data_IF_956043554449
#
_entry.id   IF_956043554449
#
_cell.length_a   1.000
_cell.length_b   1.000
_cell.length_c   1.000
_cell.angle_alpha   90.00
_cell.angle_beta   90.00
_cell.angle_gamma   90.00
#
_symmetry.space_group_name_H-M   'P 1'
#
loop_
_entity.id
_entity.type
_entity.pdbx_description
1 polymer ?
#
# COMPACT_ATOMS: atom_id res chain seq x y z
N UNK A 1 4.48 2.20 -12.16
CA UNK A 1 5.83 0.70 -12.37
C UNK A 1 6.52 1.16 -13.90
N UNK A 2 7.80 1.97 -13.85
CA UNK A 2 8.69 2.20 -15.21
C UNK A 2 9.52 1.68 -15.22
N UNK A 3 10.35 1.30 -14.21
CA UNK A 3 11.81 0.31 -14.22
C UNK A 3 11.48 -0.96 -13.81
N UNK A 4 11.81 -2.24 -13.89
CA UNK A 4 12.00 -3.52 -13.45
C UNK A 4 12.86 -3.38 -12.07
N UNK A 5 14.18 -3.21 -12.20
CA UNK A 5 14.68 -2.34 -11.07
C UNK A 5 14.12 -1.76 -9.33
N UNK A 6 13.19 -1.19 -9.49
CA UNK A 6 12.05 -0.26 -8.78
C UNK A 6 11.34 -1.54 -7.88
N UNK A 7 11.02 -2.50 -8.58
CA UNK A 7 10.42 -3.62 -8.02
C UNK A 7 10.71 -4.71 -7.97
N UNK A 8 11.79 -5.24 -8.51
CA UNK A 8 12.66 -6.41 -8.22
C UNK A 8 13.76 -6.19 -6.72
N UNK A 9 14.12 -7.74 -6.47
CA UNK A 9 15.49 -7.53 -6.07
C UNK A 9 16.79 -7.94 -6.87
N UNK A 10 18.05 -7.05 -6.22
CA UNK A 10 18.87 -6.81 -7.30
C UNK A 10 19.29 -8.60 -7.62
N UNK A 11 19.13 -9.32 -7.02
CA UNK A 11 19.49 -10.99 -6.85
C UNK A 11 19.01 -11.69 -7.97
N UNK A 12 17.48 -11.28 -8.15
CA UNK A 12 16.53 -11.50 -8.87
C UNK A 12 16.66 -10.93 -10.63
N UNK A 13 16.57 -9.32 -10.36
CA UNK A 13 17.63 -8.90 -11.42
C UNK A 13 19.08 -9.76 -12.41
N UNK A 14 19.39 -9.88 -11.55
CA UNK A 14 20.82 -10.53 -12.29
C UNK A 14 20.17 -11.75 -12.76
N UNK A 15 19.27 -13.09 -11.70
CA UNK A 15 18.92 -13.52 -12.66
C UNK A 15 18.06 -14.07 -13.79
N UNK A 16 17.47 -12.40 -13.90
CA UNK A 16 17.14 -12.80 -15.28
C UNK A 16 18.11 -12.26 -16.48
N UNK A 17 19.11 -11.70 -15.90
CA UNK A 17 20.15 -11.29 -16.76
C UNK A 17 20.83 -12.56 -17.56
N UNK A 18 20.98 -13.33 -16.69
CA UNK A 18 21.86 -14.94 -16.91
C UNK A 18 20.84 -15.50 -17.85
N UNK A 19 19.76 -15.58 -18.07
CA UNK A 19 18.83 -16.15 -18.74
C UNK A 19 19.49 -15.68 -20.26
N UNK A 20 19.43 -16.89 -21.27
CA UNK A 20 19.62 -16.27 -22.28
C UNK A 20 18.43 -15.68 -23.02
N UNK A 21 17.49 -16.29 -22.95
CA UNK A 21 16.25 -15.79 -23.31
C UNK A 21 15.90 -14.36 -23.24
N UNK A 22 15.41 -13.93 -21.76
CA UNK A 22 15.36 -12.88 -21.27
C UNK A 22 16.82 -11.78 -21.93
N UNK A 23 17.99 -11.79 -21.73
CA UNK A 23 18.91 -11.30 -21.98
C UNK A 23 18.98 -11.18 -23.83
N UNK A 24 18.55 -12.26 -24.32
CA UNK A 24 17.92 -11.67 -25.69
C UNK A 24 16.95 -10.59 -26.13
N UNK A 25 15.88 -10.86 -25.41
CA UNK A 25 14.64 -10.00 -25.43
C UNK A 25 14.57 -8.43 -24.81
N UNK A 26 16.21 -8.67 -24.05
CA UNK A 26 15.99 -7.39 -23.35
C UNK A 26 16.98 -6.56 -23.92
N UNK A 27 18.20 -7.14 -24.94
CA UNK A 27 18.96 -6.80 -25.66
C UNK A 27 18.72 -6.24 -27.13
N UNK A 28 17.34 -6.72 -27.51
CA UNK A 28 16.61 -6.38 -28.61
C UNK A 28 15.80 -5.39 -28.36
N UNK A 29 14.89 -5.56 -27.27
CA UNK A 29 14.51 -4.04 -27.24
C UNK A 29 15.10 -2.71 -26.78
N UNK A 30 16.61 -2.92 -26.75
CA UNK A 30 17.52 -1.54 -26.49
C UNK A 30 18.60 -1.19 -25.16
N UNK A 31 17.92 -2.74 -24.04
CA UNK A 31 18.02 -2.33 -22.41
C UNK A 31 19.22 -3.10 -22.74
N UNK A 32 20.32 -2.67 -21.79
CA UNK A 32 21.84 -3.19 -21.13
C UNK A 32 22.09 -3.41 -19.99
N UNK A 33 22.84 -4.62 -19.64
CA UNK A 33 22.96 -4.82 -18.33
C UNK A 33 24.11 -3.43 -17.77
N UNK A 34 23.50 -3.43 -16.32
CA UNK A 34 24.24 -2.31 -15.33
C UNK A 34 23.54 -0.86 -15.61
N UNK A 35 22.68 -0.74 -16.47
CA UNK A 35 21.40 -0.01 -16.44
C UNK A 35 20.18 -0.35 -16.16
N UNK A 36 19.17 0.25 -15.86
CA UNK A 36 18.01 0.21 -15.21
C UNK A 36 17.14 -0.31 -16.71
N UNK A 37 16.70 -1.39 -16.56
CA UNK A 37 15.84 -2.18 -17.61
C UNK A 37 14.46 -1.61 -17.50
N UNK A 38 13.54 -0.98 -18.74
CA UNK A 38 12.51 -0.35 -18.12
C UNK A 38 11.46 -1.73 -18.49
N UNK A 39 10.33 -1.49 -17.80
CA UNK A 39 9.23 -2.32 -17.81
C UNK A 39 8.13 -1.88 -19.30
N UNK A 40 7.90 -3.24 -19.67
CA UNK A 40 7.33 -3.32 -21.21
C UNK A 40 5.48 -3.13 -20.86
N UNK A 41 4.90 -2.21 -21.70
CA UNK A 41 3.83 -1.65 -21.70
C UNK A 41 2.80 -2.14 -22.79
N UNK A 42 1.71 -1.92 -22.76
CA UNK A 42 0.79 -2.59 -23.53
C UNK A 42 0.13 -0.97 -24.45
N UNK A 43 -0.36 -1.80 -25.39
CA UNK A 43 -0.37 -0.28 -26.79
C UNK A 43 -1.60 0.90 -25.59
N UNK A 44 -2.29 0.71 -24.19
CA UNK A 44 -2.48 1.50 -23.31
C UNK A 44 -2.09 2.10 -22.23
N UNK A 45 -0.45 1.92 -22.80
CA UNK A 45 0.46 2.17 -21.75
C UNK A 45 0.59 1.96 -20.16
N UNK A 46 -0.22 0.42 -20.12
CA UNK A 46 -0.25 -0.40 -18.99
C UNK A 46 1.18 -1.14 -18.84
N UNK A 47 1.65 -1.24 -17.51
CA UNK A 47 2.69 -2.18 -17.59
C UNK A 47 2.14 -3.32 -17.70
N UNK A 48 3.29 -4.35 -18.60
CA UNK A 48 2.93 -5.60 -18.57
C UNK A 48 4.28 -6.37 -18.37
N UNK A 49 4.45 -8.05 -18.46
CA UNK A 49 5.58 -8.71 -18.47
C UNK A 49 5.19 -9.95 -19.43
N UNK A 50 6.11 -9.67 -20.28
CA UNK A 50 6.06 -11.08 -21.55
C UNK A 50 6.29 -12.19 -21.21
N UNK A 51 5.93 -12.94 -22.30
CA UNK A 51 5.79 -14.25 -22.07
C UNK A 51 7.08 -14.71 -21.47
N UNK A 52 8.27 -14.39 -21.97
CA UNK A 52 9.85 -14.66 -21.87
C UNK A 52 9.86 -14.26 -20.31
N UNK A 53 9.68 -13.16 -20.14
CA UNK A 53 10.43 -12.57 -18.89
C UNK A 53 9.08 -13.55 -17.83
N UNK A 54 7.63 -13.46 -17.79
CA UNK A 54 6.66 -14.62 -16.83
C UNK A 54 7.19 -15.86 -17.37
N UNK A 55 7.72 -16.23 -18.12
CA UNK A 55 8.69 -18.11 -17.52
C UNK A 55 10.03 -17.95 -17.23
N UNK A 56 10.96 -16.96 -17.42
CA UNK A 56 12.08 -16.83 -16.37
C UNK A 56 11.86 -16.72 -14.62
N UNK A 57 10.95 -15.74 -14.88
CA UNK A 57 10.10 -15.61 -13.08
C UNK A 57 9.77 -17.08 -13.07
N UNK A 58 9.06 -17.39 -13.43
CA UNK A 58 8.38 -18.69 -12.82
C UNK A 58 9.82 -19.88 -12.59
N UNK A 59 10.31 -20.10 -13.76
CA UNK A 59 11.83 -20.87 -13.43
C UNK A 59 12.55 -20.30 -12.30
N UNK A 60 12.77 -18.84 -12.14
CA UNK A 60 14.25 -18.92 -11.23
C UNK A 60 13.22 -19.19 -9.83
N UNK A 61 12.06 -18.39 -9.42
CA UNK A 61 11.26 -18.89 -8.19
C UNK A 61 11.03 -20.56 -7.98
N UNK A 62 10.59 -21.21 -8.94
CA UNK A 62 10.58 -22.62 -8.48
C UNK A 62 11.64 -23.25 -8.34
N UNK A 63 13.19 -23.09 -9.07
CA UNK A 63 14.38 -23.56 -8.79
C UNK A 63 15.03 -23.09 -7.41
N UNK A 64 14.50 -21.74 -7.00
CA UNK A 64 15.31 -21.48 -5.65
C UNK A 64 14.50 -22.05 -4.46
N UNK A 65 13.30 -22.02 -4.55
CA UNK A 65 12.24 -22.48 -3.45
C UNK A 65 11.51 -23.58 -3.93
N UNK A 66 11.28 -24.00 -4.52
CA UNK A 66 10.41 -25.06 -4.80
C UNK A 66 11.08 -26.29 -5.44
N UNK A 67 12.39 -26.13 -5.77
CA UNK A 67 13.00 -27.30 -6.43
C UNK A 67 12.40 -28.07 -7.17
N UNK A 68 11.49 -27.39 -8.48
CA UNK A 68 10.80 -28.44 -9.16
C UNK A 68 9.79 -28.95 -9.21
N UNK A 69 8.97 -28.65 -8.04
CA UNK A 69 8.06 -29.07 -7.88
C UNK A 69 6.27 -28.65 -8.20
N UNK A 70 6.46 -27.71 -8.43
CA UNK A 70 5.16 -26.97 -9.36
C UNK A 70 6.11 -26.85 -11.17
N UNK A 71 5.27 -26.88 -11.85
CA UNK A 71 5.74 -26.68 -13.46
C UNK A 71 5.40 -25.18 -14.06
N UNK A 72 6.59 -24.65 -14.91
CA UNK A 72 6.50 -23.08 -14.76
C UNK A 72 5.67 -23.29 -15.91
N UNK A 73 4.83 -24.14 -16.96
CA UNK A 73 4.11 -23.86 -17.80
C UNK A 73 2.38 -23.65 -17.13
N UNK A 74 2.34 -23.94 -15.75
CA UNK A 74 1.33 -23.91 -14.87
C UNK A 74 1.00 -22.34 -14.30
N UNK A 75 2.18 -22.06 -13.94
CA UNK A 75 2.44 -20.84 -13.47
C UNK A 75 2.31 -19.96 -14.48
N UNK A 76 2.76 -19.65 -15.85
CA UNK A 76 2.54 -19.16 -16.79
C UNK A 76 0.91 -18.92 -16.93
N UNK A 77 0.14 -20.00 -17.19
CA UNK A 77 -1.05 -19.93 -17.33
C UNK A 77 -1.82 -19.49 -17.29
N UNK A 78 -1.98 -19.35 -15.01
CA UNK A 78 -2.19 -18.87 -14.17
C UNK A 78 -1.80 -17.45 -14.19
N UNK A 79 -0.86 -17.06 -14.60
CA UNK A 79 -0.80 -15.44 -14.68
C UNK A 79 -1.54 -14.93 -15.67
N UNK A 80 -1.39 -15.81 -16.57
CA UNK A 80 -2.69 -15.07 -18.10
C UNK A 80 -3.39 -14.95 -17.61
N UNK A 81 -4.31 -15.73 -17.29
CA UNK A 81 -5.66 -16.36 -16.63
C UNK A 81 -6.35 -15.14 -15.71
N UNK A 82 -5.37 -14.77 -14.82
CA UNK A 82 -5.66 -13.70 -13.36
C UNK A 82 -5.36 -12.47 -14.00
N UNK A 83 -4.39 -12.38 -14.75
CA UNK A 83 -3.61 -10.86 -14.68
C UNK A 83 -3.51 -10.49 -15.77
N UNK A 84 -3.50 -11.37 -16.93
CA UNK A 84 -2.67 -11.08 -18.69
C UNK A 84 -1.54 -10.81 -18.23
N UNK A 85 -0.85 -10.98 -17.29
CA UNK A 85 0.27 -10.66 -17.13
C UNK A 85 1.23 -9.00 -16.54
N UNK A 86 -0.35 -8.82 -16.12
CA UNK A 86 -0.19 -7.19 -15.42
C UNK A 86 0.33 -7.40 -14.07
N UNK A 87 1.26 -6.46 -13.97
CA UNK A 87 1.68 -6.65 -12.32
C UNK A 87 0.86 -5.60 -11.63
N UNK A 88 0.04 -4.76 -11.78
CA UNK A 88 -0.81 -3.94 -11.02
C UNK A 88 -2.19 -4.39 -11.44
N UNK A 89 -2.31 -5.51 -12.17
CA UNK A 89 -3.68 -6.13 -11.64
C UNK A 89 -4.49 -6.07 -10.37
N UNK A 90 -5.51 -5.70 -10.38
CA UNK A 90 -6.32 -5.61 -8.78
C UNK A 90 -7.77 -6.03 -9.51
N UNK A 91 -8.46 -7.01 -9.02
CA UNK A 91 -9.46 -7.38 -8.48
C UNK A 91 -10.28 -7.46 -7.26
N UNK A 92 -11.00 -6.85 -6.92
CA UNK A 92 -11.82 -6.72 -5.74
C UNK A 92 -12.76 -8.08 -5.50
N UNK A 93 -13.01 -8.57 -4.19
CA UNK A 93 -14.28 -9.99 -4.51
C UNK A 93 -14.90 -9.33 -3.20
N UNK A 94 -16.18 -9.05 -3.47
CA UNK A 94 -17.27 -8.69 -2.42
C UNK A 94 -17.51 -9.48 -1.64
N UNK A 95 -17.74 -11.08 -1.84
CA UNK A 95 -18.23 -11.76 -1.55
C UNK A 95 -17.03 -12.41 -0.48
N UNK A 96 -15.55 -11.88 -0.75
CA UNK A 96 -14.61 -12.36 0.39
C UNK A 96 -14.06 -11.23 1.19
N UNK A 97 -14.45 -10.11 1.01
CA UNK A 97 -14.20 -8.23 1.43
C UNK A 97 -12.74 -8.21 1.34
N UNK A 98 -12.44 -8.75 0.43
CA UNK A 98 -10.94 -8.96 0.00
C UNK A 98 -10.50 -8.61 -1.56
N UNK A 99 -9.04 -7.76 -2.39
CA UNK A 99 -8.89 -8.25 -2.97
C UNK A 99 -7.83 -9.03 -3.56
N UNK A 100 -7.59 -9.81 -4.96
CA UNK A 100 -6.30 -9.96 -5.10
C UNK A 100 -5.47 -9.18 -5.63
N UNK A 101 -4.33 -9.66 -5.96
CA UNK A 101 -3.53 -8.18 -6.45
C UNK A 101 -2.46 -9.08 -7.29
N UNK A 102 -1.70 -8.33 -8.15
CA UNK A 102 -0.54 -8.49 -8.70
C UNK A 102 -0.94 -9.66 -10.10
N UNK A 103 0.28 -9.84 -10.86
CA UNK A 103 0.05 -11.42 -11.73
C UNK A 103 -0.85 -12.52 -11.14
N UNK A 104 -0.34 -13.17 -10.51
CA UNK A 104 -0.81 -14.11 -9.86
C UNK A 104 -2.60 -14.03 -9.14
N UNK A 105 -3.05 -12.82 -8.73
CA UNK A 105 -4.09 -12.22 -8.44
C UNK A 105 -4.44 -13.42 -6.76
N UNK A 106 -3.16 -12.90 -6.09
CA UNK A 106 -3.19 -13.62 -4.63
C UNK A 106 -4.00 -12.80 -3.86
N UNK A 107 -4.45 -13.02 -2.91
CA UNK A 107 -5.23 -12.35 -1.50
C UNK A 107 -4.41 -11.90 -1.14
N UNK A 108 -4.50 -10.95 -0.40
CA UNK A 108 -3.22 -10.43 0.85
C UNK A 108 -3.69 -11.88 1.66
N UNK A 109 -4.43 -12.32 2.70
CA UNK A 109 -4.90 -13.07 3.70
C UNK A 109 -4.20 -14.30 3.21
N UNK A 110 -4.26 -14.55 2.28
CA UNK A 110 -3.50 -16.52 1.32
C UNK A 110 -2.24 -15.66 1.49
N UNK A 111 -1.38 -15.02 1.09
CA UNK A 111 -0.03 -14.57 1.33
C UNK A 111 0.48 -14.85 2.79
N UNK A 112 -0.19 -13.75 3.44
CA UNK A 112 -0.14 -13.68 5.04
C UNK A 112 -0.06 -15.20 5.72
N UNK A 113 -1.03 -16.14 5.36
CA UNK A 113 -0.91 -17.81 5.84
C UNK A 113 0.08 -18.24 5.43
N UNK A 114 0.17 -17.78 3.71
CA UNK A 114 1.11 -18.76 3.65
C UNK A 114 2.60 -18.97 4.26
N UNK A 115 2.73 -17.38 4.22
CA UNK A 115 4.18 -17.01 4.53
C UNK A 115 4.29 -17.30 6.26
N UNK A 116 3.24 -16.91 7.15
CA UNK A 116 3.05 -16.88 9.01
C UNK A 116 2.77 -18.11 9.16
N UNK A 117 1.75 -19.04 8.25
CA UNK A 117 1.12 -21.03 9.30
C UNK A 117 2.28 -21.95 8.29
N UNK A 118 2.25 -21.51 6.88
CA UNK A 118 2.75 -22.60 6.08
C UNK A 118 4.65 -22.67 5.56
N UNK A 119 4.87 -21.51 6.27
CA UNK A 119 6.51 -21.22 6.35
C UNK A 119 6.78 -20.91 4.87
N UNK A 120 6.22 -19.94 4.01
CA UNK A 120 7.14 -19.76 2.41
C UNK A 120 7.67 -17.96 3.23
N UNK A 121 8.80 -18.28 3.32
CA UNK A 121 9.48 -16.51 3.74
C UNK A 121 10.34 -16.55 2.52
N UNK A 122 10.52 -17.25 1.50
CA UNK A 122 11.75 -16.44 0.98
C UNK A 122 11.80 -15.31 0.51
N UNK A 123 10.76 -14.53 0.04
CA UNK A 123 10.84 -13.04 0.12
C UNK A 123 10.13 -12.19 1.13
N UNK A 124 11.02 -11.29 1.73
CA UNK A 124 10.57 -10.74 2.74
C UNK A 124 8.99 -9.86 3.06
N UNK A 125 8.01 -10.25 3.79
CA UNK A 125 6.58 -9.71 3.84
C UNK A 125 6.98 -8.90 4.75
N UNK A 126 6.95 -7.51 4.24
CA UNK A 126 6.73 -6.17 5.51
C UNK A 126 5.22 -5.86 5.24
N UNK A 127 4.20 -6.73 4.41
CA UNK A 127 2.80 -6.28 4.46
C UNK A 127 2.82 -4.66 3.45
N UNK A 128 3.60 -4.46 3.14
CA UNK A 128 3.16 -3.25 2.29
C UNK A 128 2.20 -3.64 1.34
N UNK A 129 0.89 -2.72 1.28
CA UNK A 129 -0.30 -2.80 0.18
C UNK A 129 0.21 -2.91 -1.21
N UNK A 130 1.43 -2.02 -1.18
CA UNK A 130 1.76 -2.86 -2.77
C UNK A 130 3.11 -3.87 -3.26
N UNK A 131 3.37 -4.79 -2.41
CA UNK A 131 4.13 -5.80 -2.15
C UNK A 131 3.58 -6.86 -3.25
N UNK A 132 2.73 -6.89 -3.49
CA UNK A 132 1.97 -8.42 -4.35
C UNK A 132 1.87 -7.75 -5.87
N UNK A 133 2.16 -6.57 -6.00
CA UNK A 133 2.56 -5.87 -7.20
C UNK A 133 4.08 -6.05 -7.74
N UNK A 134 4.78 -6.19 -6.93
CA UNK A 134 6.41 -6.63 -7.12
C UNK A 134 5.88 -8.07 -7.79
N UNK A 135 6.55 -8.27 -9.53
CA UNK A 135 6.48 -9.42 -9.55
C UNK A 135 6.76 -10.48 -9.04
N UNK A 136 8.08 -10.93 -8.78
CA UNK A 136 8.85 -12.40 -8.26
C UNK A 136 7.90 -12.04 -7.09
N UNK A 137 7.61 -11.44 -6.07
CA UNK A 137 6.56 -11.62 -4.78
C UNK A 137 5.72 -12.04 -5.08
N UNK A 138 4.81 -11.71 -6.39
CA UNK A 138 3.33 -12.00 -6.92
C UNK A 138 3.32 -13.49 -6.93
N UNK A 139 4.48 -13.81 -8.07
CA UNK A 139 4.77 -15.34 -8.56
C UNK A 139 5.66 -16.07 -7.35
N UNK A 140 6.17 -15.18 -6.41
CA UNK A 140 6.26 -16.31 -5.32
C UNK A 140 5.23 -16.97 -4.88
N UNK A 141 4.43 -15.97 -4.46
CA UNK A 141 3.29 -16.10 -3.74
C UNK A 141 2.28 -17.02 -4.14
N UNK A 142 2.28 -16.98 -5.52
CA UNK A 142 1.22 -17.61 -6.46
C UNK A 142 1.46 -19.08 -6.55
N UNK A 143 2.92 -19.54 -6.15
CA UNK A 143 3.79 -20.79 -6.49
C UNK A 143 3.67 -21.35 -5.05
N UNK A 144 3.88 -20.52 -3.96
CA UNK A 144 3.79 -21.15 -3.10
C UNK A 144 2.11 -21.98 -2.51
N UNK A 145 1.10 -21.53 -3.08
CA UNK A 145 -0.17 -21.22 -2.97
C UNK A 145 -0.54 -22.93 -3.51
N UNK A 146 -0.26 -22.71 -5.32
CA UNK A 146 0.05 -23.62 -6.31
C UNK A 146 0.39 -25.12 -5.64
N UNK A 147 2.03 -25.37 -4.99
CA UNK A 147 2.38 -25.94 -3.53
C UNK A 147 1.93 -26.54 -2.96
N UNK A 148 1.15 -25.51 -1.93
CA UNK A 148 0.40 -26.03 -0.40
C UNK A 148 -0.49 -27.07 -1.34
N UNK A 149 -1.61 -26.55 -2.28
CA UNK A 149 -2.48 -27.22 -2.67
C UNK A 149 -1.97 -28.55 -3.70
N UNK A 150 -0.72 -28.30 -3.91
CA UNK A 150 -0.82 -30.18 -4.46
C UNK A 150 -0.42 -30.98 -3.48
N UNK A 151 -0.31 -30.73 -2.28
CA UNK A 151 -0.37 -31.87 -1.24
C UNK A 151 -1.54 -31.67 -0.03
N UNK A 152 -2.59 -31.01 -0.50
CA UNK A 152 -4.29 -30.52 0.53
C UNK A 152 -4.44 -31.96 1.03
N UNK A 153 -4.51 -31.73 2.07
CA UNK A 153 -5.25 -32.73 2.63
C UNK A 153 -4.23 -33.92 3.31
N UNK A 154 -2.81 -33.76 3.18
CA UNK A 154 -1.95 -34.86 3.31
C UNK A 154 -1.58 -35.67 2.14
N UNK A 155 -2.61 -35.26 0.63
CA UNK A 155 -2.74 -36.20 -0.37
C UNK A 155 -2.18 -35.54 -1.26
N UNK A 156 -1.23 -36.26 -2.56
CA UNK A 156 -0.75 -35.40 -3.97
C UNK A 156 -2.35 -35.42 -4.36
N UNK A 157 -2.67 -34.26 -5.29
CA UNK A 157 -3.76 -33.94 -5.78
C UNK A 157 -3.45 -33.73 -7.07
N UNK A 158 -4.14 -33.65 -8.23
CA UNK A 158 -3.91 -33.96 -9.94
C UNK A 158 -4.43 -32.37 -9.58
N UNK A 159 -3.61 -31.82 -11.15
CA UNK A 159 -3.31 -30.91 -11.72
C UNK A 159 -4.87 -30.22 -12.03
N UNK A 160 -5.89 -30.61 -12.45
CA UNK A 160 -6.79 -30.45 -12.64
C UNK A 160 -7.75 -29.67 -11.33
N UNK A 161 -7.33 -30.35 -9.92
CA UNK A 161 -7.83 -30.19 -8.09
C UNK A 161 -7.39 -29.07 -8.27
N UNK A 162 -5.68 -28.42 -8.49
CA UNK A 162 -5.08 -27.26 -8.43
C UNK A 162 -5.14 -26.78 -8.64
N UNK A 163 -5.43 -26.75 -10.05
CA UNK A 163 -5.93 -25.59 -11.15
C UNK A 163 -7.76 -24.81 -10.61
N UNK A 164 -8.28 -25.76 -10.22
CA UNK A 164 -10.13 -25.27 -10.09
C UNK A 164 -9.45 -25.06 -8.47
N UNK A 165 -8.79 -25.06 -7.53
CA UNK A 165 -8.49 -25.19 -6.05
C UNK A 165 -8.30 -23.75 -5.97
N UNK A 166 -7.19 -23.31 -6.72
CA UNK A 166 -6.46 -21.99 -7.30
C UNK A 166 -7.51 -20.86 -7.37
N UNK A 167 -8.38 -21.18 -8.18
CA UNK A 167 -9.75 -20.30 -8.50
C UNK A 167 -10.43 -20.26 -7.45
N UNK A 168 -11.34 -21.39 -7.12
CA UNK A 168 -12.45 -21.47 -6.00
C UNK A 168 -12.16 -21.54 -4.52
N UNK A 169 -10.73 -21.72 -4.29
CA UNK A 169 -10.80 -22.27 -2.83
C UNK A 169 -10.82 -24.33 -2.92
N UNK A 170 -9.85 -24.62 -1.60
CA UNK A 170 -9.98 -26.19 -2.10
C UNK A 170 -11.17 -26.89 -1.91
N UNK A 171 -12.25 -26.50 -1.29
CA UNK A 171 -13.60 -27.09 -1.35
C UNK A 171 -14.57 -26.78 -2.72
N UNK A 172 -14.04 -25.65 -3.25
CA UNK A 172 -14.59 -25.17 -4.67
C UNK A 172 -14.39 -26.18 -5.87
N UNK A 173 -12.95 -27.08 -5.89
CA UNK A 173 -12.03 -27.73 -6.77
C UNK A 173 -13.64 -28.63 -7.55
N UNK A 174 -14.27 -29.05 -6.99
CA UNK A 174 -15.32 -30.01 -7.93
C UNK A 174 -16.55 -29.45 -8.30
N UNK A 175 -16.86 -27.95 -8.24
CA UNK A 175 -17.72 -27.26 -8.49
C UNK A 175 -18.23 -27.14 -9.93
N UNK A 176 -19.14 -27.04 -10.36
CA UNK A 176 -19.23 -26.70 -11.94
C UNK A 176 -18.88 -25.62 -11.98
N UNK A 177 -18.93 -24.06 -11.41
CA UNK A 177 -18.76 -22.95 -11.79
C UNK A 177 -17.09 -22.72 -11.55
N UNK A 178 -15.93 -23.85 -11.20
CA UNK A 178 -15.05 -23.79 -11.97
C UNK A 178 -13.80 -24.32 -12.68
N UNK A 179 -14.88 -25.10 -13.37
CA UNK A 179 -15.11 -25.79 -14.57
C UNK A 179 -14.44 -25.33 -15.63
N UNK A 180 -15.36 -24.22 -15.80
CA UNK A 180 -14.79 -23.03 -17.28
C UNK A 180 -13.37 -22.89 -16.84
N UNK A 181 -12.66 -22.39 -15.80
CA UNK A 181 -12.02 -21.88 -15.56
C UNK A 181 -10.63 -23.16 -15.82
N UNK A 182 -10.74 -24.28 -15.51
CA UNK A 182 -10.08 -25.41 -15.76
C UNK A 182 -10.06 -25.55 -17.81
N UNK A 183 -11.33 -25.02 -18.06
CA UNK A 183 -10.92 -25.72 -19.34
C UNK A 183 -9.82 -24.53 -20.53
N UNK A 184 -10.29 -23.06 -19.74
CA UNK A 184 -9.50 -22.37 -20.12
C UNK A 184 -7.85 -22.34 -19.86
N UNK A 185 -7.46 -22.62 -18.99
CA UNK A 185 -6.41 -23.17 -18.58
C UNK A 185 -5.33 -24.04 -19.35
N UNK A 186 -6.53 -25.36 -19.60
CA UNK A 186 -5.61 -26.28 -20.58
C UNK A 186 -5.49 -25.30 -21.80
N UNK A 187 -6.38 -24.51 -22.62
CA UNK A 187 -6.53 -23.80 -23.55
C UNK A 187 -5.04 -23.38 -23.63
N UNK A 188 -5.15 -22.14 -22.74
CA UNK A 188 -3.61 -21.16 -22.41
C UNK A 188 -2.55 -22.06 -22.07
N UNK A 189 -2.41 -22.97 -21.91
CA UNK A 189 -1.34 -23.91 -21.33
C UNK A 189 -0.98 -24.61 -22.22
N UNK A 190 -1.31 -25.09 -23.25
CA UNK A 190 -0.72 -25.63 -24.39
C UNK A 190 -0.49 -24.36 -25.32
N UNK A 191 -0.87 -23.33 -25.44
CA UNK A 191 -0.58 -22.20 -26.58
C UNK A 191 0.85 -21.91 -25.62
N UNK A 192 1.23 -21.77 -24.49
CA UNK A 192 2.51 -21.04 -23.76
C UNK A 192 3.90 -21.46 -25.14
N UNK A 193 4.18 -20.89 -25.61
CA UNK A 193 5.77 -21.25 -26.35
C UNK A 193 6.38 -21.68 -25.16
N UNK A 194 7.05 -22.78 -25.27
CA UNK A 194 8.15 -23.41 -23.87
C UNK A 194 9.39 -23.26 -25.09
N UNK A 195 10.58 -22.10 -24.65
CA UNK A 195 11.83 -21.97 -24.59
C UNK A 195 12.39 -23.62 -24.88
N UNK A 196 12.96 -23.72 -26.28
CA UNK A 196 13.58 -25.28 -26.27
C UNK A 196 14.77 -25.42 -26.37
N UNK A 197 15.36 -24.10 -25.38
CA UNK A 197 17.15 -24.67 -24.95
C UNK A 197 17.09 -24.85 -23.32
N UNK A 198 17.87 -26.15 -23.38
CA UNK A 198 18.63 -25.98 -22.01
C UNK A 198 19.75 -24.95 -21.50
N UNK A 199 19.35 -24.03 -20.20
CA UNK A 199 19.41 -23.31 -20.10
C UNK A 199 21.69 -23.35 -20.16
N UNK A 200 22.47 -22.56 -20.86
CA UNK A 200 23.37 -23.21 -20.71
C UNK A 200 24.19 -21.84 -19.72
N UNK A 201 25.14 -22.17 -18.61
CA UNK A 201 25.37 -20.51 -17.80
C UNK A 201 25.95 -19.89 -18.48
N UNK A 202 25.99 -18.83 -19.01
CA UNK A 202 26.81 -17.62 -19.85
C UNK A 202 28.09 -17.54 -18.38
N UNK A 203 29.16 -17.65 -19.15
CA UNK A 203 30.25 -16.94 -17.56
C UNK A 203 30.34 -15.44 -17.85
N UNK A 204 30.32 -15.19 -16.10
CA UNK A 204 30.33 -13.85 -16.32
C UNK A 204 31.31 -12.72 -17.31
N UNK A 205 30.86 -11.83 -17.76
CA UNK A 205 31.86 -10.85 -18.60
C UNK A 205 32.67 -9.70 -17.52
N UNK A 206 33.84 -9.91 -17.23
CA UNK A 206 35.10 -9.04 -16.79
C UNK A 206 34.32 -7.47 -16.93
N UNK A 207 33.88 -7.24 -16.22
CA UNK A 207 33.84 -5.43 -15.59
C UNK A 207 35.42 -4.81 -15.81
N UNK A 208 35.70 -4.35 -17.11
CA UNK A 208 37.11 -3.56 -16.65
C UNK A 208 36.91 -2.19 -16.35
N UNK A 209 37.38 -1.95 -14.61
CA UNK A 209 37.72 -1.04 -14.06
C UNK A 209 38.69 0.17 -14.88
N UNK A 210 38.35 1.16 -15.00
CA UNK A 210 39.06 2.46 -15.75
C UNK A 210 39.43 3.00 -14.48
N UNK A 211 40.86 3.17 -14.78
CA UNK A 211 42.01 3.87 -13.52
C UNK A 211 41.22 5.25 -13.41
N UNK A 212 40.82 5.07 -11.78
CA UNK A 212 40.97 6.93 -11.48
C UNK A 212 42.78 6.41 -10.24
N UNK A 213 43.41 7.64 -10.50
CA UNK A 213 44.54 7.63 -10.27
C UNK A 213 44.32 7.84 -8.50
N UNK A 214 45.74 7.07 -8.20
CA UNK A 214 45.88 7.15 -6.52
C UNK A 214 46.76 8.39 -6.24
N UNK A 215 45.57 9.24 -5.20
CA UNK A 215 47.09 9.75 -3.88
C UNK A 215 47.26 9.00 -3.20
N UNK A 216 48.53 9.34 -2.50
CA UNK A 216 49.15 8.45 -1.51
C UNK A 216 48.96 8.89 -0.13
N UNK A 217 48.57 7.83 0.76
CA UNK A 217 48.65 8.10 2.23
C UNK A 217 49.50 7.43 3.35
N UNK A 218 50.78 8.34 3.88
CA UNK A 218 51.54 7.85 4.57
C UNK A 218 51.04 6.76 5.54
N UNK A 219 51.94 5.71 5.94
CA UNK A 219 51.43 4.92 6.96
C UNK A 219 51.68 5.65 8.80
N UNK A 220 51.36 5.25 9.52
CA UNK A 220 51.51 5.36 10.33
C UNK A 220 52.00 3.97 11.53
N UNK A 221 53.16 3.74 12.43
CA UNK A 221 53.71 2.83 13.14
C UNK A 221 52.61 2.40 14.62
N UNK A 222 52.73 1.27 14.61
CA UNK A 222 52.46 0.49 15.83
C UNK A 222 53.24 1.02 17.58
N UNK A 223 52.81 1.17 18.16
CA UNK A 223 53.58 1.09 19.71
C UNK A 223 52.19 0.78 20.58
N UNK A 224 52.27 -0.16 21.69
CA UNK A 224 51.15 -0.62 23.11
C UNK A 224 50.92 0.18 23.95
N UNK A 225 49.69 -0.15 24.48
CA UNK A 225 49.36 0.79 25.63
C UNK A 225 47.97 0.69 25.95
N UNK A 226 47.75 -0.43 27.40
CA UNK A 226 46.70 -0.37 27.76
C UNK A 226 45.42 0.74 28.49
N UNK A 227 44.44 -0.07 28.45
CA UNK A 227 42.95 0.82 29.43
C UNK A 227 43.33 2.10 29.71
N UNK A 228 41.91 2.79 29.40
CA UNK A 228 40.89 3.46 29.72
C UNK A 228 39.87 3.74 28.69
N UNK A 229 38.15 3.44 28.97
CA UNK A 229 37.47 2.89 28.17
C UNK A 229 36.65 4.36 28.11
N UNK A 230 36.04 5.28 27.41
CA UNK A 230 34.71 5.80 27.38
C UNK A 230 34.40 6.41 26.24
N UNK A 231 33.09 5.33 25.99
CA UNK A 231 32.26 6.25 24.54
C UNK A 231 32.71 6.01 23.19
N UNK A 232 32.13 5.54 22.26
CA UNK A 232 30.82 5.60 21.98
C UNK A 232 30.12 4.22 21.43
N UNK A 233 28.82 4.58 21.86
CA UNK A 233 27.29 3.40 20.94
C UNK A 233 26.90 4.02 19.66
N UNK A 234 25.86 3.35 18.89
CA UNK A 234 25.80 1.90 19.52
C UNK A 234 26.01 1.02 18.13
N UNK A 235 25.31 -0.55 18.90
CA UNK A 235 25.00 -1.59 18.52
C UNK A 235 23.45 -1.97 19.25
N UNK A 236 22.50 -1.81 18.22
CA UNK A 236 21.36 -2.20 18.85
C UNK A 236 20.55 -4.00 18.00
N UNK A 237 20.74 -5.03 18.74
CA UNK A 237 20.53 -5.91 18.20
C UNK A 237 18.74 -5.56 18.76
N UNK A 238 18.00 -5.98 17.35
CA UNK A 238 16.37 -5.85 18.03
C UNK A 238 15.50 -6.81 17.30
N UNK A 239 15.05 -7.91 18.14
CA UNK A 239 14.21 -9.03 17.46
C UNK A 239 13.01 -8.46 17.62
N UNK A 240 11.97 -9.39 16.85
CA UNK A 240 10.47 -9.00 16.83
C UNK A 240 9.51 -8.49 16.49
N UNK A 241 8.38 -8.56 15.44
CA UNK A 241 7.00 -8.45 15.44
C UNK A 241 6.32 -7.39 14.05
N UNK A 242 5.38 -8.32 13.50
CA UNK A 242 4.27 -7.91 12.70
C UNK A 242 4.16 -5.74 12.80
N UNK A 243 4.70 -5.64 11.46
CA UNK A 243 5.29 -3.76 12.00
C UNK A 243 3.82 -3.06 11.97
N UNK A 244 3.57 -2.02 12.73
CA UNK A 244 2.36 -0.89 12.75
C UNK A 244 2.96 -0.13 11.79
N UNK A 245 1.94 0.80 11.58
CA UNK A 245 2.09 2.03 10.94
C UNK A 245 2.16 2.89 12.24
N UNK A 246 3.08 3.89 11.97
CA UNK A 246 3.86 5.12 13.30
C UNK A 246 3.14 6.13 13.29
N UNK A 247 2.53 6.80 14.17
CA UNK A 247 2.07 8.23 13.87
C UNK A 247 3.61 9.54 13.21
N UNK A 248 4.64 8.67 13.82
CA UNK A 248 5.94 9.81 13.45
C UNK A 248 6.22 9.61 11.77
N UNK A 249 5.52 8.60 11.34
CA UNK A 249 6.03 8.47 9.69
C UNK A 249 4.66 9.15 8.93
N UNK A 250 3.95 9.94 9.76
CA UNK A 250 2.44 10.40 8.93
C UNK A 250 2.36 11.60 9.37
N UNK A 251 3.16 12.09 10.43
CA UNK A 251 2.93 13.79 11.20
C UNK A 251 4.25 14.17 11.35
N UNK A 252 4.18 15.49 11.37
CA UNK A 252 5.32 16.08 12.02
C UNK A 252 6.16 15.91 13.39
N UNK A 253 6.85 16.42 13.58
CA UNK A 253 7.21 16.60 15.05
C UNK A 253 6.66 17.48 15.94
N UNK A 254 6.09 18.82 15.12
CA UNK A 254 5.62 19.69 15.76
C UNK A 254 4.07 19.45 15.57
N UNK A 255 3.12 19.11 14.88
CA UNK A 255 1.96 18.00 14.47
C UNK A 255 1.84 16.59 16.09
N UNK A 256 3.08 15.68 16.05
CA UNK A 256 2.97 15.10 17.43
C UNK A 256 2.97 15.65 18.40
N UNK A 257 3.76 16.85 18.59
CA UNK A 257 3.79 17.48 19.94
C UNK A 257 2.58 17.79 20.29
N UNK A 258 1.81 18.49 19.79
CA UNK A 258 0.40 19.34 19.77
C UNK A 258 -0.75 18.28 19.98
N UNK A 259 -0.36 16.51 19.47
CA UNK A 259 -1.82 15.87 20.00
C UNK A 259 -1.07 14.79 21.20
N UNK A 260 0.51 15.02 21.47
CA UNK A 260 0.37 14.75 22.92
C UNK A 260 0.40 15.82 23.91
N UNK A 261 0.03 17.24 23.70
CA UNK A 261 -0.56 18.24 24.42
C UNK A 261 -2.06 18.45 24.83
N UNK A 262 -2.72 17.63 23.87
CA UNK A 262 -3.87 17.31 24.20
C UNK A 262 -3.97 16.29 25.09
N UNK A 263 -4.84 16.76 26.31
CA UNK A 263 -4.95 15.48 28.05
C UNK A 263 -5.45 14.32 27.08
N UNK A 264 -6.37 14.40 26.65
CA UNK A 264 -7.64 13.34 26.10
C UNK A 264 -6.92 12.27 25.02
N UNK A 265 -6.05 12.73 24.37
CA UNK A 265 -4.65 11.58 23.60
C UNK A 265 -4.22 11.14 24.51
N UNK A 266 -3.27 12.29 25.06
CA UNK A 266 -2.19 11.35 25.76
C UNK A 266 -2.65 10.37 26.97
N UNK A 267 -4.14 10.73 27.98
CA UNK A 267 -4.37 9.45 28.46
C UNK A 267 -4.93 8.52 27.69
N UNK A 268 -5.42 8.46 26.40
CA UNK A 268 -5.91 7.31 25.43
C UNK A 268 -4.18 6.45 25.43
N UNK A 269 -3.48 7.29 24.61
CA UNK A 269 -2.15 6.71 24.15
C UNK A 269 -1.52 6.19 25.22
N UNK A 270 -1.06 6.83 26.70
CA UNK A 270 -0.44 6.27 27.38
C UNK A 270 -1.34 5.20 28.18
N UNK A 271 -3.22 5.25 28.28
CA UNK A 271 -3.52 3.66 28.37
C UNK A 271 -3.22 2.63 28.11
N UNK A 272 -3.23 2.72 26.33
CA UNK A 272 -2.82 2.27 25.97
C UNK A 272 -1.47 1.31 25.23
N UNK A 273 -0.96 2.07 26.08
CA UNK A 273 0.79 1.67 26.00
C UNK A 273 1.62 2.17 25.81
N UNK A 274 1.68 3.49 24.58
CA UNK A 274 1.74 4.42 23.49
C UNK A 274 2.95 4.77 24.33
N UNK A 275 4.13 5.69 23.75
CA UNK A 275 5.20 6.51 24.24
C UNK A 275 5.49 7.41 23.20
N UNK A 276 6.07 8.22 24.00
CA UNK A 276 6.82 9.05 22.82
C UNK A 276 7.49 8.11 21.51
N UNK A 277 7.54 9.12 20.05
CA UNK A 277 8.26 8.44 19.37
C UNK A 277 8.18 7.45 19.05
N UNK A 278 7.27 6.74 18.86
CA UNK A 278 6.48 5.86 18.37
C UNK A 278 5.39 5.24 18.61
N UNK A 279 4.11 6.15 18.32
CA UNK A 279 2.80 5.57 18.73
C UNK A 279 2.08 5.06 17.32
N UNK A 280 1.72 3.61 17.94
CA UNK A 280 0.82 3.50 16.49
C UNK A 280 -0.46 4.03 16.08
N UNK A 281 -0.54 3.73 14.60
CA UNK A 281 -2.12 4.03 14.75
C UNK A 281 -2.70 3.20 14.66
N UNK A 282 -3.63 3.26 15.31
CA UNK A 282 -5.04 2.43 15.18
C UNK A 282 -5.82 1.80 14.14
N UNK A 283 -6.22 0.16 13.97
CA UNK A 283 -6.40 -0.87 12.97
C UNK A 283 -7.99 -1.33 13.40
N UNK A 284 -8.79 -1.20 12.22
CA UNK A 284 -10.25 -1.42 12.44
C UNK A 284 -10.51 -2.71 12.56
N UNK A 285 -11.45 -3.00 12.20
CA UNK A 285 -11.81 -5.18 12.01
C UNK A 285 -11.02 -5.28 11.29
N UNK A 286 -10.84 -4.73 9.99
CA UNK A 286 -10.42 -5.50 8.90
C UNK A 286 -8.52 -4.90 8.78
N UNK A 287 -7.74 -4.48 9.90
CA UNK A 287 -6.67 -4.53 10.24
C UNK A 287 -6.07 -3.04 9.02
N UNK A 288 -7.03 -2.44 8.75
CA UNK A 288 -6.42 -0.84 7.91
C UNK A 288 -6.40 0.19 8.75
N UNK A 289 -5.21 0.98 8.60
CA UNK A 289 -4.77 1.99 9.86
C UNK A 289 -6.35 2.93 9.30
N UNK A 290 -6.53 3.49 10.71
CA UNK A 290 -7.87 4.42 10.92
C UNK A 290 -7.41 5.17 11.91
N UNK A 291 -7.76 6.29 12.02
CA UNK A 291 -7.94 7.41 13.61
C UNK A 291 -9.54 7.26 14.29
N UNK A 292 -9.27 6.71 15.58
CA UNK A 292 -10.26 6.78 16.52
C UNK A 292 -10.72 8.03 16.63
N UNK A 293 -11.89 8.24 16.63
CA UNK A 293 -12.75 9.42 16.59
C UNK A 293 -12.40 10.54 17.51
N UNK A 294 -11.60 9.97 18.27
CA UNK A 294 -11.02 11.03 19.41
C UNK A 294 -9.35 11.55 18.89
N UNK A 295 -9.06 10.48 18.10
CA UNK A 295 -7.40 10.97 17.19
C UNK A 295 -8.39 12.08 16.17
N UNK A 296 -8.99 11.63 15.17
CA UNK A 296 -9.56 12.41 14.71
C UNK A 296 -10.31 13.50 14.86
N UNK A 297 -11.03 13.74 15.97
CA UNK A 297 -11.12 15.39 16.27
C UNK A 297 -10.01 15.90 16.75
N UNK A 298 -8.98 15.44 17.35
CA UNK A 298 -8.05 16.33 18.18
C UNK A 298 -7.13 16.56 16.68
N UNK A 299 -6.70 15.81 15.48
CA UNK A 299 -6.40 16.33 14.37
C UNK A 299 -6.91 17.45 13.18
N UNK A 300 -8.76 17.24 13.66
CA UNK A 300 -9.40 18.36 13.13
C UNK A 300 -9.21 19.53 13.84
N UNK A 301 -9.57 19.91 15.13
CA UNK A 301 -8.69 21.08 16.02
C UNK A 301 -7.75 21.50 16.11
N UNK A 302 -6.68 21.01 15.69
CA UNK A 302 -5.15 20.73 16.25
C UNK A 302 -5.02 21.77 14.54
N UNK A 303 -5.42 21.56 13.31
CA UNK A 303 -5.60 22.05 11.81
C UNK A 303 -6.21 22.87 11.91
N UNK A 304 -7.46 23.62 12.46
CA UNK A 304 -7.94 24.57 12.67
C UNK A 304 -7.71 25.50 12.84
N UNK A 305 -7.36 25.35 14.64
CA UNK A 305 -6.43 26.06 15.38
C UNK A 305 -5.36 26.94 15.19
N UNK A 306 -4.57 25.79 14.02
CA UNK A 306 -2.74 26.46 13.57
C UNK A 306 -3.23 26.98 12.15
N UNK A 307 -4.34 26.78 11.29
CA UNK A 307 -4.33 27.56 10.08
C UNK A 307 -5.03 28.23 9.43
N UNK A 308 -6.50 27.84 10.27
CA UNK A 308 -7.89 28.34 9.85
C UNK A 308 -8.69 29.25 10.93
N UNK A 309 -8.03 29.92 12.01
CA UNK A 309 -8.18 30.79 12.95
C UNK A 309 -8.93 31.72 12.41
N UNK A 310 -10.09 32.27 13.32
CA UNK A 310 -10.72 33.26 12.82
C UNK A 310 -11.85 32.61 11.46
N UNK A 311 -11.86 31.38 10.72
CA UNK A 311 -12.57 31.41 9.85
C UNK A 311 -13.62 30.50 10.15
N UNK A 312 -14.87 30.73 10.30
CA UNK A 312 -16.12 29.87 10.25
C UNK A 312 -16.45 28.63 10.00
N UNK A 313 -14.83 27.49 10.10
CA UNK A 313 -15.82 25.78 9.86
C UNK A 313 -15.70 25.66 11.38
N UNK A 314 -17.05 24.22 11.20
CA UNK A 314 -16.82 23.70 12.18
C UNK A 314 -16.58 22.40 12.26
N UNK A 315 -16.00 22.25 12.93
CA UNK A 315 -15.31 21.28 13.52
C UNK A 315 -15.68 19.44 13.54
N UNK A 316 -17.15 20.25 13.69
CA UNK A 316 -17.67 18.37 13.68
C UNK A 316 -18.32 17.76 11.96
N UNK A 317 -18.67 18.95 11.13
CA UNK A 317 -18.60 19.25 9.72
C UNK A 317 -17.17 18.39 9.42
N UNK A 318 -16.36 18.57 9.70
CA UNK A 318 -14.84 18.05 8.94
C UNK A 318 -15.09 16.37 9.55
N UNK A 319 -15.11 15.80 11.13
CA UNK A 319 -14.99 15.15 11.55
C UNK A 319 -16.15 13.83 10.30
N UNK A 320 -17.70 14.35 10.41
CA UNK A 320 -18.28 14.24 9.66
C UNK A 320 -18.24 13.31 8.13
N UNK A 321 -17.92 14.50 7.55
CA UNK A 321 -17.18 13.90 6.11
C UNK A 321 -15.94 12.92 6.31
N UNK A 322 -15.23 13.24 7.06
CA UNK A 322 -14.25 11.96 7.07
C UNK A 322 -15.27 10.64 7.61
N UNK A 323 -16.23 10.62 8.34
CA UNK A 323 -16.50 9.75 8.48
C UNK A 323 -17.17 8.81 7.39
N UNK A 324 -18.22 9.69 6.41
CA UNK A 324 -18.71 9.37 5.10
C UNK A 324 -18.26 9.34 4.09
N UNK A 325 -16.71 9.44 4.43
CA UNK A 325 -15.95 9.71 3.32
C UNK A 325 -15.28 8.75 3.18
N UNK A 326 -14.73 8.55 4.28
CA UNK A 326 -13.17 7.34 4.29
C UNK A 326 -13.82 6.34 5.36
N UNK A 327 -14.43 6.60 6.20
CA UNK A 327 -14.63 5.82 7.46
C UNK A 327 -13.55 6.04 8.21
N UNK A 328 -12.72 7.03 8.64
CA UNK A 328 -11.48 7.50 9.40
C UNK A 328 -10.42 6.42 8.82
N UNK A 329 -10.46 5.74 7.42
CA UNK A 329 -9.41 5.29 7.24
C UNK A 329 -8.07 6.69 6.30
N UNK A 330 -6.95 6.39 6.82
CA UNK A 330 -6.06 7.20 6.69
C UNK A 330 -5.95 6.76 5.13
N UNK A 331 -5.46 5.78 4.46
CA UNK A 331 -5.76 5.80 3.14
C UNK A 331 -7.19 5.44 2.02
N UNK A 332 -7.83 5.78 3.04
CA UNK A 332 -9.01 6.13 2.16
C UNK A 332 -9.80 4.65 1.72
N UNK A 333 -11.13 4.41 1.29
CA UNK A 333 -12.07 3.25 1.21
C UNK A 333 -11.44 2.42 -0.03
N UNK A 334 -10.83 2.97 -1.13
CA UNK A 334 -10.57 2.35 -2.48
C UNK A 334 -9.21 2.87 -2.99
N UNK A 335 -9.74 2.18 -4.22
CA UNK A 335 -8.09 2.25 -5.46
C UNK A 335 -7.40 3.11 -5.62
N UNK A 336 -8.48 4.12 -5.71
CA UNK A 336 -8.53 5.73 -6.20
C UNK A 336 -9.06 7.06 -5.09
N UNK A 337 -8.90 6.38 -3.87
CA UNK A 337 -9.58 6.99 -2.77
C UNK A 337 -8.42 7.49 -1.70
N UNK A 338 -8.53 8.46 -1.41
CA UNK A 338 -6.62 8.87 -0.87
C UNK A 338 -7.39 9.79 0.53
N UNK A 339 -6.46 9.59 1.68
CA UNK A 339 -6.84 10.31 3.07
C UNK A 339 -7.90 10.42 3.83
N UNK A 340 -7.70 11.10 5.06
CA UNK A 340 -9.23 10.93 5.64
C UNK A 340 -10.16 11.65 5.20
N UNK A 341 -10.45 12.60 4.40
CA UNK A 341 -10.44 13.89 3.36
C UNK A 341 -11.49 13.07 2.54
N UNK A 342 -10.74 12.50 1.77
CA UNK A 342 -11.40 11.98 0.39
C UNK A 342 -10.92 13.10 -0.99
N UNK A 343 -10.05 14.68 -0.33
CA UNK A 343 -9.95 15.24 -1.60
C UNK A 343 -8.92 14.44 -2.57
N UNK A 344 -10.10 15.15 -3.78
CA UNK A 344 -8.91 14.07 -4.48
C UNK A 344 -7.86 15.18 -5.48
N UNK A 345 -6.65 14.35 -5.42
CA UNK A 345 -5.00 14.79 -5.26
C UNK A 345 -5.26 16.21 -6.58
N UNK A 346 -5.89 16.06 -7.52
CA UNK A 346 -6.29 17.50 -8.17
C UNK A 346 -6.79 18.50 -7.69
N UNK A 347 -7.63 18.64 -6.51
CA UNK A 347 -8.11 19.81 -5.72
C UNK A 347 -7.29 20.15 -5.10
N UNK A 348 -6.77 18.87 -4.12
CA UNK A 348 -5.60 19.84 -3.38
C UNK A 348 -4.32 20.17 -3.77
N UNK A 349 -3.80 19.53 -4.73
CA UNK A 349 -2.80 20.76 -5.63
C UNK A 349 -3.07 21.82 -6.17
N UNK A 350 -4.50 22.38 -6.93
CA UNK A 350 -5.19 23.47 -6.73
C UNK A 350 -5.39 24.34 -6.14
N UNK A 351 -5.76 23.76 -4.27
CA UNK A 351 -5.31 25.19 -3.39
C UNK A 351 -4.33 25.20 -2.82
N UNK A 352 -3.70 23.89 -2.73
CA UNK A 352 -2.04 24.58 -2.95
C UNK A 352 -1.65 25.75 -3.47
N UNK A 353 -1.43 25.63 -5.27
CA UNK A 353 -0.93 26.06 -6.13
C UNK A 353 -1.57 27.87 -6.39
N UNK A 354 -3.27 27.45 -6.62
CA UNK A 354 -3.53 28.14 -7.02
C UNK A 354 -4.55 29.32 -5.69
N UNK A 355 -5.12 28.82 -5.03
CA UNK A 355 -6.08 29.40 -3.75
C UNK A 355 -4.77 30.06 -2.05
N UNK A 356 -3.79 29.09 -2.61
CA UNK A 356 -2.75 29.89 -1.37
C UNK A 356 -2.32 29.11 0.17
N UNK A 357 -3.07 27.66 0.09
CA UNK A 357 -3.02 26.99 1.00
C UNK A 357 -1.97 26.47 1.13
N UNK A 358 -0.81 26.68 1.69
CA UNK A 358 0.84 26.26 1.26
C UNK A 358 1.38 25.28 2.72
N UNK A 359 0.34 25.09 3.48
CA UNK A 359 1.09 24.20 4.52
C UNK A 359 2.21 23.00 4.68
N UNK A 360 1.02 22.27 3.72
CA UNK A 360 1.43 21.06 3.76
C UNK A 360 1.87 21.02 2.05
N UNK A 361 2.83 20.31 1.45
CA UNK A 361 3.30 20.02 -0.04
C UNK A 361 2.34 18.45 -0.27
N UNK A 362 1.52 18.91 -1.42
CA UNK A 362 1.25 17.94 -2.36
C UNK A 362 1.50 17.74 -3.41
N UNK A 363 2.19 16.88 -3.63
CA UNK A 363 3.13 16.91 -5.05
C UNK A 363 2.26 15.24 -5.95
N UNK A 364 2.00 14.54 -4.77
CA UNK A 364 2.16 13.06 -4.60
C UNK A 364 0.76 12.43 -3.91
N UNK A 365 0.24 11.71 -4.33
CA UNK A 365 -0.89 10.97 -3.94
C UNK A 365 -0.78 10.58 -2.15
N UNK A 366 0.08 9.69 -2.53
CA UNK A 366 0.67 9.64 -1.17
C UNK A 366 0.87 10.39 0.50
N UNK A 367 1.14 11.67 0.09
CA UNK A 367 1.00 13.44 0.88
C UNK A 367 -0.83 12.92 1.66
N UNK A 368 -1.77 13.33 0.81
CA UNK A 368 -2.73 12.82 1.29
C UNK A 368 -3.04 11.58 2.63
N UNK A 369 -2.47 10.74 2.75
CA UNK A 369 -2.24 9.37 3.51
C UNK A 369 -1.96 9.61 4.65
N UNK A 370 -1.22 11.29 5.07
CA UNK A 370 -0.75 11.90 6.58
C UNK A 370 -2.30 12.52 6.67
N UNK A 371 -2.78 12.54 8.10
CA UNK A 371 -3.85 12.68 8.78
C UNK A 371 -4.00 14.23 8.62
N UNK A 372 -3.02 14.99 8.92
CA UNK A 372 -2.53 16.27 8.80
C UNK A 372 -2.96 17.00 7.64
N UNK A 373 -2.09 16.18 6.27
CA UNK A 373 -2.14 16.78 5.06
C UNK A 373 -3.57 16.73 4.46
N UNK A 374 -4.40 15.63 5.01
CA UNK A 374 -5.71 15.06 4.11
C UNK A 374 -6.57 16.14 4.88
N UNK A 375 -6.85 16.41 6.20
CA UNK A 375 -7.71 16.99 6.92
C UNK A 375 -7.19 18.96 6.53
N UNK A 376 -5.94 19.23 6.48
CA UNK A 376 -5.38 20.18 6.27
C UNK A 376 -6.48 20.34 4.66
N UNK A 377 -6.43 19.62 3.50
CA UNK A 377 -6.53 20.03 2.62
C UNK A 377 -7.99 19.76 2.40
N UNK A 378 -8.90 19.22 3.02
CA UNK A 378 -10.20 19.00 3.22
C UNK A 378 -10.63 20.43 3.78
N UNK A 379 -10.52 20.93 4.92
CA UNK A 379 -10.55 22.06 5.56
C UNK A 379 -10.40 23.13 4.50
N UNK A 380 -9.68 23.54 3.62
CA UNK A 380 -9.19 24.58 2.59
C UNK A 380 -10.28 24.31 1.19
N UNK A 381 -11.05 23.04 1.35
CA UNK A 381 -11.70 23.07 0.45
C UNK A 381 -13.00 23.52 0.79
N UNK A 382 -13.59 23.30 2.08
CA UNK A 382 -14.69 23.63 2.98
C UNK A 382 -14.54 24.78 3.03
N UNK A 383 -13.45 25.30 3.05
CA UNK A 383 -13.81 26.86 3.15
C UNK A 383 -13.92 27.96 1.80
N UNK A 384 -13.35 27.50 0.86
CA UNK A 384 -13.14 27.75 -0.31
C UNK A 384 -15.17 27.71 -1.05
N UNK A 385 -15.08 26.72 -0.30
CA UNK A 385 -16.91 26.04 -0.83
C UNK A 385 -17.79 27.50 -0.34
N UNK A 386 -17.87 27.40 1.10
CA UNK A 386 -18.36 28.21 1.83
C UNK A 386 -18.52 30.20 1.65
N UNK A 387 -16.96 29.97 0.37
CA UNK A 387 -16.99 31.58 0.12
C UNK A 387 -17.05 31.50 -1.18
N UNK A 388 -17.90 30.41 -2.27
CA UNK A 388 -18.02 29.97 -3.10
C UNK A 388 -18.90 31.40 -4.11
N UNK A 389 -18.26 31.70 -4.95
CA UNK A 389 -18.60 33.22 -5.84
C UNK A 389 -18.91 34.44 -5.12
N UNK A 390 -17.68 34.41 -4.06
CA UNK A 390 -17.58 35.84 -3.06
C UNK A 390 -19.49 35.90 -2.13
N UNK A 391 -20.04 34.55 -2.09
CA UNK A 391 -21.15 34.77 -0.96
C UNK A 391 -20.91 33.78 -0.11
N UNK A 392 -21.44 33.82 1.03
CA UNK A 392 -21.65 33.06 1.87
C UNK A 392 -22.88 31.86 1.77
N UNK A 393 -22.14 30.51 1.53
CA UNK A 393 -22.54 29.68 1.08
C UNK A 393 -23.59 28.39 2.29
N UNK A 394 -24.84 27.73 1.91
CA UNK A 394 -25.00 27.13 3.66
C UNK A 394 -24.17 25.52 3.63
N UNK A 395 -24.60 25.03 4.66
CA UNK A 395 -24.26 24.01 5.04
C UNK A 395 -24.38 23.03 4.11
N UNK A 396 -25.58 22.89 3.81
CA UNK A 396 -26.21 21.71 2.55
C UNK A 396 -24.81 22.26 1.35
N UNK A 397 -25.39 23.64 1.23
CA UNK A 397 -24.29 23.72 -0.52
C UNK A 397 -23.02 22.92 -0.16
N UNK A 398 -22.23 23.49 0.62
CA UNK A 398 -20.40 23.06 0.79
C UNK A 398 -20.48 21.62 1.04
N UNK A 399 -21.63 20.70 1.63
CA UNK A 399 -21.55 19.45 2.18
C UNK A 399 -21.36 18.77 0.54
N UNK A 400 -22.59 18.93 0.28
CA UNK A 400 -23.24 18.57 -1.53
C UNK A 400 -21.89 18.93 -2.99
N UNK A 401 -21.33 20.36 -2.16
CA UNK A 401 -20.33 20.86 -3.16
C UNK A 401 -19.02 19.76 -2.99
N UNK A 402 -18.65 19.78 -1.81
CA UNK A 402 -18.01 18.76 -1.50
C UNK A 402 -17.42 17.29 -2.07
N UNK A 403 -18.81 16.82 -1.78
CA UNK A 403 -18.84 15.40 -2.99
C UNK A 403 -18.99 15.53 -4.46
N UNK A 404 -19.25 16.72 -4.98
CA UNK A 404 -19.75 16.15 -6.30
C UNK A 404 -18.98 18.17 -7.22
N UNK A 405 -18.37 18.76 -6.51
CA UNK A 405 -17.87 19.70 -6.58
C UNK A 405 -19.17 20.72 -7.14
N UNK A 406 -19.19 22.13 -6.93
CA UNK A 406 -19.91 23.18 -6.63
C UNK A 406 -20.90 23.40 -8.39
N UNK A 407 -20.43 22.58 -9.28
CA UNK A 407 -21.56 22.42 -10.04
C UNK A 407 -22.18 21.06 -10.04
N UNK A 408 -22.19 20.22 -8.95
CA UNK A 408 -22.42 18.74 -9.02
C UNK A 408 -23.41 19.04 -7.86
N UNK A 409 -23.96 20.24 -7.24
CA UNK A 409 -24.98 20.18 -6.07
C UNK A 409 -25.99 19.73 -6.53
N UNK A 410 -26.84 19.60 -7.20
CA UNK A 410 -27.97 19.22 -7.52
C UNK A 410 -28.42 17.62 -8.42
N UNK A 411 -26.92 17.03 -8.10
CA UNK A 411 -27.10 15.47 -8.40
C UNK A 411 -27.35 14.19 -8.06
N UNK A 412 -28.51 13.85 -7.94
CA UNK A 412 -28.71 12.78 -7.04
C UNK A 412 -28.27 12.28 -6.26
N UNK A 413 -26.78 11.84 -6.33
CA UNK A 413 -25.48 11.34 -5.40
C UNK A 413 -25.26 12.22 -4.48
N UNK A 414 -25.51 13.65 -4.59
CA UNK A 414 -24.99 14.42 -2.83
C UNK A 414 -26.11 14.95 -2.45
N UNK A 415 -27.24 14.50 -3.33
CA UNK A 415 -28.26 14.30 -1.85
C UNK A 415 -27.71 13.41 -0.88
N UNK A 416 -27.81 12.32 -1.44
CA UNK A 416 -27.53 10.96 -0.89
C UNK A 416 -26.12 11.03 0.50
N UNK A 417 -25.12 11.90 0.02
CA UNK A 417 -24.25 12.34 0.38
C UNK A 417 -24.28 13.05 1.89
N UNK A 418 -24.95 14.50 1.43
CA UNK A 418 -25.67 15.19 2.30
C UNK A 418 -26.59 14.14 3.27
N UNK A 419 -27.23 13.41 3.31
CA UNK A 419 -28.03 12.69 4.18
C UNK A 419 -27.23 11.95 5.43
N UNK A 420 -26.34 11.13 4.51
CA UNK A 420 -24.84 10.62 5.39
C UNK A 420 -24.31 11.80 6.08
N UNK A 421 -24.25 12.97 5.74
CA UNK A 421 -23.80 13.25 6.49
C UNK A 421 -24.03 14.36 7.75
N UNK A 422 -25.70 14.12 7.65
CA UNK A 422 -26.35 14.71 9.06
C UNK A 422 -26.48 13.75 10.04
N UNK A 423 -26.81 12.79 9.78
CA UNK A 423 -26.60 11.49 10.34
C UNK A 423 -25.26 11.28 11.34
N UNK A 424 -23.93 11.35 10.30
CA UNK A 424 -22.49 11.18 10.73
C UNK A 424 -22.40 12.71 12.07
N UNK A 425 -22.77 13.61 11.38
CA UNK A 425 -22.92 15.32 12.18
C UNK A 425 -23.53 14.94 13.53
N UNK A 426 -24.62 14.33 13.61
CA UNK A 426 -25.23 14.16 14.83
C UNK A 426 -25.28 13.52 16.08
N UNK A 427 -24.29 12.11 15.15
CA UNK A 427 -23.18 10.99 16.53
C UNK A 427 -22.50 11.79 16.96
N UNK A 428 -21.69 12.60 15.97
CA UNK A 428 -20.39 13.34 16.47
C UNK A 428 -20.34 14.27 17.39
N UNK A 429 -21.91 15.35 17.33
CA UNK A 429 -22.50 16.00 18.58
C UNK A 429 -22.84 15.73 19.40
N UNK A 430 -23.38 14.32 19.87
CA UNK A 430 -24.50 14.18 21.05
C UNK A 430 -22.74 13.20 21.58
N UNK A 431 -21.55 13.05 21.13
CA UNK A 431 -20.61 12.56 21.89
C UNK A 431 -19.79 13.36 22.19
N UNK A 432 -19.63 14.75 21.59
CA UNK A 432 -18.96 15.67 22.03
C UNK A 432 -19.51 16.33 22.78
N UNK A 433 -20.90 16.67 22.94
CA UNK A 433 -21.87 17.57 24.41
C UNK A 433 -21.57 16.21 25.25
N UNK A 434 -21.47 14.82 25.02
CA UNK A 434 -21.34 14.09 26.69
C UNK A 434 -19.69 14.45 27.23
N UNK A 435 -19.07 14.98 26.28
CA UNK A 435 -17.55 15.48 27.15
C UNK A 435 -17.69 16.62 27.36
N UNK A 436 -18.21 17.82 26.99
CA UNK A 436 -18.53 18.63 27.55
C UNK A 436 -19.30 19.00 28.59
N UNK A 437 -20.28 18.42 28.88
CA UNK A 437 -20.74 18.21 30.12
C UNK A 437 -20.51 17.29 31.24
N UNK A 438 -19.35 16.41 31.13
CA UNK A 438 -18.49 15.92 31.93
C UNK A 438 -16.75 16.94 32.15
N UNK A 439 -16.54 17.66 31.45
CA UNK A 439 -15.97 19.23 31.65
C UNK A 439 -16.30 19.81 32.58
N UNK A 440 -17.70 20.31 32.41
CA UNK A 440 -18.72 21.46 33.14
C UNK A 440 -19.19 20.69 34.26
N UNK A 441 -19.47 19.26 34.87
CA UNK A 441 -19.96 18.71 36.01
C UNK A 441 -18.49 18.40 36.59
N UNK A 442 -17.61 18.63 36.68
CA UNK A 442 -15.94 18.86 37.57
C UNK A 442 -16.48 20.26 38.01
N UNK A 443 -16.86 21.57 37.76
CA UNK A 443 -16.63 22.64 38.26
C UNK A 443 -17.83 23.00 39.47
N UNK A 444 -18.93 22.05 39.72
CA UNK A 444 -20.07 22.04 40.69
C UNK A 444 -20.28 21.07 41.55
N UNK A 445 -19.32 20.89 42.48
CA UNK A 445 -19.68 19.94 43.54
C UNK A 445 -19.14 20.86 44.36
N UNK A 446 -19.62 21.89 45.74
CA UNK A 446 -18.99 22.42 46.99
C UNK A 446 -18.27 21.26 47.70
#
# INVERSE_FOLDING_TARGET
MKFWDDWVDPADMAAMWERSDVYAEWIAAGERPGRKVHMSKLSDGKPYVTQTEMWAMANIIIQRHFKGAVEPAMVCAIAELESSRQPLAYRFEPALGEASTGLMQTLQSTAEWLARDMGYHAYSVDWAVTLLYRPFVSVYYGVAYIHWLSSYCGKQQSEEFIVRAYNGGPHGSHSKATLHYWQRYQSVKKAIPIPKTPVKKVMPVKLEAEKVKTVEVMKPVSVDGGTVEAQELPVVSSGTTKEWSFWEEKASAEDMMQLWRRPEIRKEWLRAGERHGRVRICRDAQKRPYLTKLELRAVVEITLENHFAGKEIDPLMLCALAEIGSQRLIYGPGENQTGLMQTELTTAQWLFRDMGFKKYRVDVPDALSQPFTSTYFGAAYVQWLAEHNGKKQSEEFIVRGYGGGPGGINRPATVTYWLKYLEAKAMYAKEWNLKDSRRFNRCSVQ
#
